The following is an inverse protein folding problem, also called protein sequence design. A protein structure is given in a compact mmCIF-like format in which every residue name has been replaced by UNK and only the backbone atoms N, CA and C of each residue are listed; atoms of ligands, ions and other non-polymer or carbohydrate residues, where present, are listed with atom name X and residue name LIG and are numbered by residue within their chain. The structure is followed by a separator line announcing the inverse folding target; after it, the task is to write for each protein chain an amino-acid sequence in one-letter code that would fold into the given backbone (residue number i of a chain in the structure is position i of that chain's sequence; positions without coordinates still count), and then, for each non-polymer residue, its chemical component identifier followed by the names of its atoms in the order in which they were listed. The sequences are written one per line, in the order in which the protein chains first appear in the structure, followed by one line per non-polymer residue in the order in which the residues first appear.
data_IF_483830377308
#
_entry.id   IF_483830377308
#
_cell.length_a   1.000
_cell.length_b   1.000
_cell.length_c   1.000
_cell.angle_alpha   90.00
_cell.angle_beta   90.00
_cell.angle_gamma   90.00
#
_symmetry.space_group_name_H-M   'P 1'
#
loop_
_entity.id
_entity.type
_entity.pdbx_description
1 polymer ?
#
# COMPACT_ATOMS: atom_id res chain seq x y z
N UNK A 1 -38.01 20.92 2.38
CA UNK A 1 -38.85 19.81 1.89
C UNK A 1 -37.68 19.49 1.12
N UNK A 2 -37.40 17.75 0.76
CA UNK A 2 -36.74 17.52 -0.41
C UNK A 2 -35.20 17.59 -0.69
N UNK A 3 -34.46 17.10 0.65
CA UNK A 3 -33.21 16.42 -0.11
C UNK A 3 -32.97 15.24 -1.55
N UNK A 4 -32.78 15.85 -2.06
CA UNK A 4 -32.30 14.69 -3.25
C UNK A 4 -31.15 13.82 -2.91
N UNK A 5 -31.65 12.68 -2.62
CA UNK A 5 -30.39 11.41 -2.28
C UNK A 5 -29.32 11.09 -4.00
N UNK A 6 -28.11 11.42 -4.10
CA UNK A 6 -27.75 10.89 -5.18
C UNK A 6 -27.32 8.93 -4.71
N UNK A 7 -27.80 8.48 -5.27
CA UNK A 7 -27.79 7.27 -5.16
C UNK A 7 -26.99 6.62 -6.48
N UNK A 8 -24.98 6.42 -5.73
CA UNK A 8 -24.49 5.77 -6.21
C UNK A 8 -24.56 4.46 -5.79
N UNK A 9 -25.48 3.64 -6.61
CA UNK A 9 -25.35 2.14 -6.79
C UNK A 9 -23.80 2.11 -7.58
N UNK A 10 -22.92 1.07 -7.14
CA UNK A 10 -21.64 0.85 -7.61
C UNK A 10 -22.11 -0.39 -8.27
N UNK A 11 -22.07 -0.35 -9.50
CA UNK A 11 -21.84 -1.34 -10.85
C UNK A 11 -21.26 -2.12 -10.62
N UNK A 12 -21.28 -2.89 -9.24
CA UNK A 12 -20.04 -4.03 -9.06
C UNK A 12 -20.88 -5.80 -9.32
N UNK A 13 -21.22 -5.77 -10.42
CA UNK A 13 -21.85 -7.23 -11.07
C UNK A 13 -21.00 -7.88 -12.22
N UNK A 14 -20.01 -8.70 -11.69
CA UNK A 14 -19.19 -9.68 -12.58
C UNK A 14 -18.73 -10.43 -11.84
N UNK A 15 -19.51 -11.70 -10.98
CA UNK A 15 -19.11 -12.61 -10.68
C UNK A 15 -17.83 -13.17 -10.43
N UNK A 16 -17.43 -12.96 -9.27
CA UNK A 16 -16.03 -13.67 -8.12
C UNK A 16 -16.54 -13.97 -7.41
N UNK A 17 -16.48 -15.34 -6.72
CA UNK A 17 -17.12 -15.70 -5.56
C UNK A 17 -16.60 -15.15 -4.46
N UNK A 18 -17.82 -14.91 -3.74
CA UNK A 18 -17.57 -14.38 -2.34
C UNK A 18 -16.22 -14.24 -1.68
N UNK A 19 -15.29 -13.61 -1.77
CA UNK A 19 -14.16 -12.98 -1.86
C UNK A 19 -14.53 -12.60 -0.31
N UNK A 20 -14.30 -13.34 0.78
CA UNK A 20 -14.57 -13.21 2.13
C UNK A 20 -14.01 -11.52 2.22
N UNK A 21 -14.09 -10.72 2.90
CA UNK A 21 -14.10 -9.09 2.65
C UNK A 21 -12.81 -8.75 3.66
N UNK A 22 -12.18 -9.65 4.38
CA UNK A 22 -10.75 -9.63 4.71
C UNK A 22 -9.96 -10.40 4.13
N UNK A 23 -10.36 -10.52 3.03
CA UNK A 23 -8.88 -11.19 1.98
C UNK A 23 -8.71 -10.91 0.75
N UNK A 24 -9.17 -8.96 0.59
CA UNK A 24 -9.00 -8.47 -0.66
C UNK A 24 -7.47 -7.76 -0.50
N UNK A 25 -6.84 -7.92 -1.52
CA UNK A 25 -5.31 -7.39 -1.45
C UNK A 25 -5.34 -5.71 -1.89
N UNK A 26 -4.45 -5.09 -1.48
CA UNK A 26 -4.11 -4.05 -2.22
C UNK A 26 -1.97 -3.72 -2.44
N UNK A 27 -2.29 -2.78 -2.96
CA UNK A 27 -0.93 -2.09 -3.40
C UNK A 27 -0.62 -1.23 -2.45
N UNK A 28 0.14 -1.08 -1.87
CA UNK A 28 0.75 0.25 -1.04
C UNK A 28 2.15 0.93 -1.61
N UNK A 29 2.10 2.33 -1.97
CA UNK A 29 3.33 2.72 -2.84
C UNK A 29 3.92 3.42 -1.59
N UNK A 30 5.15 3.96 -1.53
CA UNK A 30 5.72 4.99 -0.96
C UNK A 30 7.10 5.17 -1.88
N UNK A 31 7.47 6.20 -1.28
CA UNK A 31 9.34 6.17 -1.51
C UNK A 31 9.82 6.73 -0.35
N UNK A 32 11.24 6.60 -0.67
CA UNK A 32 12.25 6.61 0.02
C UNK A 32 13.72 7.41 -0.13
N UNK A 33 14.55 8.23 0.45
CA UNK A 33 15.64 8.65 0.49
C UNK A 33 16.80 8.02 -0.51
N UNK A 34 16.72 6.32 0.28
CA UNK A 34 17.93 5.85 -0.08
C UNK A 34 17.17 4.27 -0.27
N UNK A 35 18.05 3.10 -0.62
CA UNK A 35 17.97 2.02 -0.89
C UNK A 35 17.96 1.42 0.78
N UNK A 36 18.64 1.74 1.36
CA UNK A 36 19.09 1.16 2.57
C UNK A 36 18.11 1.60 3.63
N UNK A 37 17.45 2.99 3.71
CA UNK A 37 15.92 3.43 4.28
C UNK A 37 14.95 2.19 3.59
N UNK A 38 14.97 2.40 2.43
CA UNK A 38 14.02 1.65 1.52
C UNK A 38 13.20 -0.07 2.05
N UNK A 39 14.98 -0.71 1.95
CA UNK A 39 14.87 -1.72 2.52
C UNK A 39 14.33 -2.06 3.66
N UNK A 40 15.42 -1.34 5.18
CA UNK A 40 14.99 -1.64 6.38
C UNK A 40 13.87 -1.44 6.42
N UNK A 41 12.59 -0.27 5.81
CA UNK A 41 11.50 -0.18 6.06
C UNK A 41 10.50 -1.54 5.24
N UNK A 42 11.21 -1.83 4.36
CA UNK A 42 10.02 -3.64 4.11
C UNK A 42 10.62 -4.41 4.76
N UNK A 43 11.76 -4.69 5.11
CA UNK A 43 11.91 -5.82 5.88
C UNK A 43 11.50 -5.77 7.26
N UNK A 44 10.83 -4.42 7.88
CA UNK A 44 10.48 -4.62 8.81
C UNK A 44 8.98 -4.47 8.76
N UNK A 45 8.14 -4.46 7.62
CA UNK A 45 6.65 -5.06 7.24
C UNK A 45 6.74 -6.27 7.08
N UNK A 46 7.74 -6.91 6.47
CA UNK A 46 8.00 -8.63 6.61
C UNK A 46 7.94 -9.41 7.34
N UNK A 47 8.82 -9.05 8.26
CA UNK A 47 9.54 -9.26 10.06
C UNK A 47 8.47 -9.13 10.71
N UNK A 48 7.49 -8.47 10.53
CA UNK A 48 6.12 -8.13 10.97
C UNK A 48 4.95 -8.61 10.48
N UNK A 49 5.31 -9.60 9.05
CA UNK A 49 4.49 -9.78 8.50
C UNK A 49 2.56 -9.04 8.47
N UNK A 50 3.22 -7.73 7.90
CA UNK A 50 2.40 -6.51 7.24
C UNK A 50 2.34 -6.28 6.22
N UNK A 51 3.20 -7.11 5.44
CA UNK A 51 2.92 -7.32 4.13
C UNK A 51 3.37 -8.58 3.51
N UNK A 52 2.70 -9.21 2.52
CA UNK A 52 3.55 -10.29 1.62
C UNK A 52 4.33 -10.27 0.89
N UNK A 53 4.73 -9.04 0.16
CA UNK A 53 6.19 -8.64 -0.53
C UNK A 53 5.91 -7.14 -1.15
N UNK A 54 7.55 -6.97 -0.92
CA UNK A 54 7.64 -5.59 -1.24
C UNK A 54 8.90 -5.84 -2.59
N UNK A 55 8.73 -4.23 -3.25
CA UNK A 55 9.60 -4.65 -4.26
C UNK A 55 10.33 -3.01 -4.03
N UNK A 56 11.43 -2.72 -4.96
CA UNK A 56 12.03 -1.85 -4.82
C UNK A 56 12.54 -1.47 -6.10
N UNK A 57 12.32 -0.10 -6.65
CA UNK A 57 12.74 0.46 -7.56
C UNK A 57 13.60 1.78 -7.76
N UNK A 58 14.29 2.20 -8.17
CA UNK A 58 15.53 3.55 -8.37
C UNK A 58 14.28 4.50 -9.02
N UNK A 59 13.87 5.61 -8.82
CA UNK A 59 13.01 6.71 -9.31
C UNK A 59 13.94 8.26 -9.09
N UNK A 60 13.38 8.66 -9.86
CA UNK A 60 13.66 10.35 -9.85
C UNK A 60 11.90 11.06 -9.26
N UNK A 61 11.92 11.82 -8.04
CA UNK A 61 11.15 12.25 -7.80
C UNK A 61 11.06 13.82 -7.99
N UNK A 62 10.06 14.75 -8.36
CA UNK A 62 10.25 16.10 -9.09
C UNK A 62 9.12 16.59 -8.43
N UNK A 63 9.03 17.57 -7.33
CA UNK A 63 7.77 18.36 -6.77
C UNK A 63 8.11 19.29 -6.23
N UNK A 64 7.06 20.32 -5.80
CA UNK A 64 7.28 21.40 -5.19
C UNK A 64 7.23 21.67 -3.51
N UNK A 65 8.84 22.09 -3.03
CA UNK A 65 8.75 22.43 -1.78
C UNK A 65 8.97 23.81 -1.04
N UNK A 66 8.04 24.29 -0.41
CA UNK A 66 8.82 25.81 0.28
C UNK A 66 8.75 27.13 -1.10
N UNK A 67 8.23 26.75 -2.48
CA UNK A 67 8.16 27.88 -3.22
C UNK A 67 8.78 27.07 -4.48
N UNK A 68 10.19 26.50 -4.21
CA UNK A 68 11.21 25.83 -5.24
C UNK A 68 10.88 24.77 -5.57
N UNK A 69 11.11 24.08 -7.32
CA UNK A 69 11.09 22.37 -7.67
C UNK A 69 12.03 22.45 -7.09
N UNK A 70 11.93 21.02 -6.63
CA UNK A 70 12.74 19.88 -5.98
C UNK A 70 12.99 18.69 -6.68
N UNK A 71 14.26 18.26 -6.75
CA UNK A 71 14.39 16.89 -7.60
C UNK A 71 15.32 16.03 -6.84
N UNK A 72 15.17 14.86 -6.28
CA UNK A 72 15.31 13.77 -5.56
C UNK A 72 15.89 12.20 -6.44
N UNK A 73 16.63 11.84 -6.29
CA UNK A 73 16.68 10.50 -6.35
C UNK A 73 16.40 9.23 -5.15
N UNK A 74 14.78 8.54 -5.71
CA UNK A 74 14.64 7.85 -4.49
C UNK A 74 14.38 6.75 -4.55
N UNK A 75 14.33 5.50 -3.84
CA UNK A 75 13.32 4.33 -3.96
C UNK A 75 12.08 3.98 -3.96
N UNK A 76 11.16 4.17 -4.35
CA UNK A 76 10.07 3.30 -4.70
C UNK A 76 9.51 1.87 -4.24
N UNK A 77 8.89 1.94 -2.82
CA UNK A 77 8.35 0.46 -2.40
C UNK A 77 7.09 0.36 -3.12
N UNK A 78 7.02 -1.29 -3.74
CA UNK A 78 5.50 -1.32 -4.44
C UNK A 78 5.28 -2.67 -3.07
N UNK A 79 4.22 -1.81 -2.47
CA UNK A 79 3.51 -3.45 -0.98
C UNK A 79 2.79 -3.98 -1.03
N UNK A 80 2.63 -5.01 -1.17
CA UNK A 80 1.47 -5.93 -1.23
C UNK A 80 1.56 -6.44 0.09
N UNK A 81 0.18 -6.35 0.33
CA UNK A 81 -0.96 -6.22 1.87
C UNK A 81 -2.46 -6.80 1.09
N UNK A 82 -2.55 -7.41 2.47
CA UNK A 82 -4.48 -7.25 2.65
C UNK A 82 -4.93 -5.72 3.29
N UNK A 83 -6.14 -5.38 2.78
CA UNK A 83 -6.49 -4.20 2.71
C UNK A 83 -6.93 -3.96 4.00
N UNK A 84 -7.13 -5.02 4.61
CA UNK A 84 -7.45 -4.49 6.49
C UNK A 84 -6.25 -4.70 6.86
N UNK A 85 -5.09 -4.59 6.49
CA UNK A 85 -3.51 -3.88 7.17
C UNK A 85 -3.32 -2.72 6.86
N UNK A 86 -3.74 -2.53 5.97
CA UNK A 86 -3.32 -0.77 5.67
C UNK A 86 -2.75 0.08 6.34
N UNK A 87 -3.74 0.60 7.72
CA UNK A 87 -4.02 1.15 8.56
C UNK A 87 -2.27 1.05 9.24
N UNK A 88 -1.95 -0.47 9.73
CA UNK A 88 -0.77 -0.69 10.25
C UNK A 88 0.12 -0.63 9.57
N UNK A 89 0.31 -0.99 8.16
CA UNK A 89 1.44 -0.53 7.40
C UNK A 89 1.81 0.82 7.15
N UNK A 90 0.99 1.83 7.23
CA UNK A 90 0.98 3.15 6.98
C UNK A 90 1.46 3.63 8.29
N UNK A 91 1.31 3.04 9.21
CA UNK A 91 1.49 3.64 10.66
C UNK A 91 3.13 3.28 11.31
N UNK A 92 3.27 1.90 10.56
CA UNK A 92 4.45 1.49 10.35
C UNK A 92 5.59 2.23 9.69
N UNK A 93 5.03 2.66 8.68
CA UNK A 93 5.97 3.49 7.69
C UNK A 93 6.48 4.74 8.10
N UNK A 94 4.94 5.20 8.56
CA UNK A 94 5.56 6.69 9.07
C UNK A 94 6.48 6.51 10.46
N UNK A 95 6.35 5.79 10.97
CA UNK A 95 7.34 5.65 12.39
C UNK A 95 9.01 4.93 12.07
N UNK A 96 8.82 4.66 10.76
CA UNK A 96 10.60 3.92 10.12
C UNK A 96 10.82 5.27 9.30
N UNK A 97 10.11 6.08 8.62
CA UNK A 97 10.58 7.03 7.65
C UNK A 97 11.41 8.13 8.12
N UNK A 98 12.21 8.63 8.18
CA UNK A 98 13.16 9.90 7.65
C UNK A 98 11.94 11.43 7.75
N UNK A 99 11.40 11.16 6.11
CA UNK A 99 10.63 12.79 6.28
C UNK A 99 9.59 12.31 7.20
N UNK A 100 9.44 13.38 7.17
CA UNK A 100 8.07 14.53 8.31
C UNK A 100 6.55 13.76 7.22
N UNK A 101 6.62 14.05 6.45
CA UNK A 101 5.46 13.32 5.60
C UNK A 101 5.74 12.59 3.99
N UNK A 102 6.41 11.45 4.51
CA UNK A 102 6.65 10.18 3.54
C UNK A 102 4.83 10.23 2.42
N UNK A 103 5.23 10.26 1.12
CA UNK A 103 4.25 9.20 0.28
C UNK A 103 3.87 8.03 0.75
N UNK A 104 2.74 7.88 1.07
CA UNK A 104 1.83 6.56 1.30
C UNK A 104 0.57 6.59 0.50
N UNK A 105 0.74 5.87 -0.41
CA UNK A 105 -0.81 5.56 -1.57
C UNK A 105 -1.00 3.93 -1.41
N UNK A 106 -2.65 4.07 -1.03
CA UNK A 106 -3.22 2.63 -1.25
C UNK A 106 -4.46 2.68 -2.53
N UNK A 107 -3.58 1.58 -3.82
CA UNK A 107 -4.13 1.18 -4.70
C UNK A 107 -5.42 -0.04 -4.54
N UNK A 108 -6.59 0.03 -4.93
CA UNK A 108 -7.32 -0.99 -4.80
C UNK A 108 -6.48 -2.47 -5.91
N UNK A 109 -6.92 -3.30 -5.96
CA UNK A 109 -6.86 -4.82 -6.83
C UNK A 109 -7.67 -5.37 -7.37
N UNK A 110 -8.13 -4.78 -8.63
CA UNK A 110 -9.42 -5.27 -8.82
C UNK A 110 -9.34 -6.65 -9.41
N UNK A 111 -7.86 -7.44 -9.85
CA UNK A 111 -8.05 -8.72 -9.92
C UNK A 111 -6.59 -9.36 -9.74
N UNK A 112 -6.54 -10.70 -8.95
CA UNK A 112 -4.96 -11.62 -8.76
C UNK A 112 -5.51 -12.80 -9.02
N UNK A 113 -4.21 -13.95 -9.08
CA UNK A 113 -3.83 -15.02 -9.45
C UNK A 113 -4.72 -15.73 -7.99
N UNK A 114 -5.55 -16.73 -8.14
CA UNK A 114 -6.43 -17.27 -6.92
C UNK A 114 -4.80 -18.13 -5.92
N UNK A 115 -3.67 -18.45 -6.95
CA UNK A 115 -2.02 -18.95 -6.19
C UNK A 115 -1.81 -17.61 -5.19
N UNK A 116 -1.19 -16.79 -5.96
CA UNK A 116 -1.22 -15.35 -5.20
C UNK A 116 -1.80 -14.80 -4.61
N UNK A 117 -3.64 -15.07 -4.45
CA UNK A 117 -3.89 -14.23 -3.36
C UNK A 117 -3.62 -15.03 -2.21
N UNK A 118 -3.85 -16.34 -2.28
CA UNK A 118 -4.32 -17.21 -0.94
C UNK A 118 -2.89 -17.39 -0.45
N UNK A 119 -1.79 -17.31 -0.93
CA UNK A 119 0.03 -16.97 -0.67
C UNK A 119 0.00 -15.63 0.07
N UNK A 120 -0.35 -14.30 -0.18
CA UNK A 120 -0.32 -13.30 0.41
C UNK A 120 -1.23 -12.92 1.44
N UNK A 121 -2.71 -13.50 0.91
CA UNK A 121 -3.29 -13.46 2.88
C UNK A 121 -2.58 -14.45 3.39
N UNK A 122 -2.10 -15.34 3.64
CA UNK A 122 -1.38 -16.22 4.61
C UNK A 122 0.03 -15.45 4.93
N UNK A 123 0.34 -15.01 3.82
CA UNK A 123 2.09 -14.23 4.06
C UNK A 123 1.76 -13.52 5.23
N UNK A 124 0.49 -12.29 4.93
CA UNK A 124 0.26 -11.00 5.21
C UNK A 124 -0.55 -11.52 6.69
N UNK A 125 -0.20 -12.21 7.25
CA UNK A 125 -1.17 -12.45 8.66
C UNK A 125 -0.09 -11.96 9.95
N UNK A 126 0.16 -11.17 10.91
CA UNK A 126 0.37 -10.42 12.01
C UNK A 126 -0.16 -11.64 13.36
N UNK A 127 0.33 -11.90 13.63
CA UNK A 127 -0.19 -12.76 15.32
C UNK A 127 -1.09 -11.67 15.87
N UNK A 128 -1.90 -12.28 16.18
CA UNK A 128 -2.90 -11.01 17.17
C UNK A 128 -2.35 -11.05 18.47
#
# INVERSE_FOLDING_TARGET
MGSAIYSVLPLYNAAFPEVCMNDVLCVVLSTAPDRETAERIGEALLRERLAACVQYEAVRSQYWWQGELCTDDEVRLTIKTRRALYGTVEAAILRLHPYDCPQVLCLAVDAVSAGYQAWAAASANPAV
#
